data_IF_812818710670
#
_entry.id   IF_812818710670
#
_cell.length_a   1.000
_cell.length_b   1.000
_cell.length_c   1.000
_cell.angle_alpha   90.00
_cell.angle_beta   90.00
_cell.angle_gamma   90.00
#
_symmetry.space_group_name_H-M   'P 1'
#
loop_
_entity.id
_entity.type
_entity.pdbx_description
1 polymer ?
#
# COMPACT_ATOMS: atom_id res chain seq x y z
N UNK A 1 -18.64 11.02 22.37
CA UNK A 1 -17.82 11.94 21.05
C UNK A 1 -18.22 11.12 19.63
N UNK A 2 -17.27 9.39 19.31
CA UNK A 2 -17.32 8.51 18.39
C UNK A 2 -18.51 8.56 18.00
N UNK A 3 -19.83 8.24 18.38
CA UNK A 3 -21.20 8.10 18.01
C UNK A 3 -21.69 9.49 17.02
N UNK A 4 -21.07 10.91 17.99
CA UNK A 4 -21.56 11.67 17.04
C UNK A 4 -20.68 12.27 15.79
N UNK A 5 -19.64 11.89 15.86
CA UNK A 5 -18.27 11.80 14.65
C UNK A 5 -19.18 11.26 13.71
N UNK A 6 -19.65 9.54 14.05
CA UNK A 6 -20.36 8.64 13.07
C UNK A 6 -21.72 9.06 12.26
N UNK A 7 -22.35 9.99 13.00
CA UNK A 7 -23.67 10.20 12.55
C UNK A 7 -23.54 11.22 11.77
N UNK A 8 -22.50 12.45 11.96
CA UNK A 8 -22.52 13.41 11.13
C UNK A 8 -21.32 13.22 9.68
N UNK A 9 -20.92 11.77 10.09
CA UNK A 9 -20.34 10.99 8.48
C UNK A 9 -20.99 10.49 7.92
N UNK A 10 -22.36 9.53 8.23
CA UNK A 10 -23.19 9.28 7.93
C UNK A 10 -23.93 10.16 6.91
N UNK A 11 -24.12 11.51 7.34
CA UNK A 11 -25.44 12.29 7.14
C UNK A 11 -24.37 12.96 6.03
N UNK A 12 -23.51 13.32 6.27
CA UNK A 12 -22.47 13.65 4.87
C UNK A 12 -21.99 12.57 3.87
N UNK A 13 -21.94 11.35 4.04
CA UNK A 13 -22.05 10.17 2.88
C UNK A 13 -22.94 10.53 2.21
N UNK A 14 -23.84 10.70 2.79
CA UNK A 14 -25.41 10.59 1.89
C UNK A 14 -25.48 12.28 0.55
N UNK A 15 -24.47 13.44 1.31
CA UNK A 15 -24.82 14.45 0.16
C UNK A 15 -23.16 14.29 -0.72
N UNK A 16 -22.05 13.27 0.08
CA UNK A 16 -20.84 13.72 -1.20
C UNK A 16 -21.53 12.04 -2.17
N UNK A 17 -22.30 11.22 -2.08
CA UNK A 17 -22.51 10.24 -3.15
C UNK A 17 -23.11 10.71 -4.47
N UNK A 18 -24.11 11.79 -4.16
CA UNK A 18 -24.37 12.75 -5.11
C UNK A 18 -23.62 13.86 -6.11
N UNK A 19 -22.93 14.28 -5.44
CA UNK A 19 -22.20 15.15 -6.24
C UNK A 19 -21.27 14.47 -7.70
N UNK A 20 -21.16 15.65 -8.68
CA UNK A 20 -20.99 15.74 -9.61
C UNK A 20 -19.41 15.54 -10.13
N UNK A 21 -18.63 14.66 -10.97
CA UNK A 21 -17.30 14.37 -10.87
C UNK A 21 -16.56 16.09 -11.28
N UNK A 22 -17.33 16.89 -11.82
CA UNK A 22 -16.88 17.90 -11.92
C UNK A 22 -17.17 19.00 -10.99
N UNK A 23 -17.72 18.63 -9.99
CA UNK A 23 -17.68 19.25 -8.32
C UNK A 23 -16.60 18.49 -7.56
N UNK A 24 -16.79 17.25 -7.73
CA UNK A 24 -15.37 16.61 -7.03
C UNK A 24 -14.14 17.04 -7.08
N UNK A 25 -14.17 17.28 -8.65
CA UNK A 25 -12.95 17.65 -9.13
C UNK A 25 -12.40 19.32 -9.00
N UNK A 26 -13.12 20.09 -8.78
CA UNK A 26 -13.49 21.68 -8.20
C UNK A 26 -12.72 21.37 -6.65
N UNK A 27 -13.62 20.48 -5.99
CA UNK A 27 -12.61 20.56 -4.41
C UNK A 27 -11.92 20.32 -4.15
N UNK A 28 -11.54 19.09 -5.13
CA UNK A 28 -9.58 18.36 -5.43
C UNK A 28 -8.77 19.88 -5.58
N UNK A 29 -8.82 20.62 -6.32
CA UNK A 29 -8.08 21.53 -6.75
C UNK A 29 -8.08 22.54 -6.21
N UNK A 30 -9.15 22.93 -5.10
CA UNK A 30 -9.64 24.04 -3.86
C UNK A 30 -8.71 22.92 -2.78
N UNK A 31 -8.88 21.98 -2.03
CA UNK A 31 -7.66 21.08 -1.76
C UNK A 31 -6.17 21.81 -1.82
N UNK A 32 -5.83 21.24 -2.44
CA UNK A 32 -4.30 21.56 -2.94
C UNK A 32 -3.77 22.73 -3.30
N UNK A 33 -4.79 23.64 -3.50
CA UNK A 33 -4.39 25.49 -3.37
C UNK A 33 -4.60 25.89 -1.91
N UNK A 34 -5.43 25.41 -0.90
CA UNK A 34 -5.83 26.14 0.31
C UNK A 34 -4.57 25.24 0.99
N UNK A 35 -4.15 24.22 0.61
CA UNK A 35 -2.69 23.29 1.57
C UNK A 35 -1.42 23.90 1.16
N UNK A 36 -1.10 24.30 -0.07
CA UNK A 36 0.31 25.56 -0.31
C UNK A 36 -0.10 26.64 0.19
N UNK A 37 -1.40 27.47 0.42
CA UNK A 37 -1.60 28.56 1.14
C UNK A 37 -1.41 28.94 2.57
N UNK A 38 -1.74 27.00 2.94
CA UNK A 38 -1.57 27.27 4.35
C UNK A 38 -0.56 26.51 5.23
N UNK A 39 0.31 26.11 4.17
CA UNK A 39 1.65 25.15 4.51
C UNK A 39 2.49 25.46 5.65
N UNK A 40 2.21 27.17 6.13
CA UNK A 40 3.06 27.48 7.40
C UNK A 40 2.61 27.26 8.83
N UNK A 41 1.27 27.13 8.58
CA UNK A 41 0.00 26.72 9.27
C UNK A 41 -0.10 25.25 9.94
N UNK A 42 0.58 24.57 8.91
CA UNK A 42 0.76 23.18 8.64
C UNK A 42 2.13 22.79 9.25
N UNK A 43 3.08 23.37 8.32
CA UNK A 43 4.50 23.06 9.47
C UNK A 43 4.59 23.97 10.65
N UNK A 44 3.63 24.55 11.31
CA UNK A 44 3.70 25.49 12.50
C UNK A 44 3.47 23.92 13.57
N UNK A 45 2.29 23.26 13.26
CA UNK A 45 1.78 21.96 13.91
C UNK A 45 2.71 21.35 13.69
N UNK A 46 3.54 20.76 12.59
CA UNK A 46 4.42 19.71 12.42
C UNK A 46 5.48 19.81 13.94
N UNK A 47 5.94 21.02 13.91
CA UNK A 47 6.95 21.15 14.91
C UNK A 47 6.69 21.11 16.15
N UNK A 48 4.71 21.56 16.60
CA UNK A 48 5.11 20.97 17.61
C UNK A 48 4.71 19.38 18.03
N UNK A 49 4.26 18.15 16.77
CA UNK A 49 4.39 17.13 16.91
C UNK A 49 6.06 16.40 16.91
N UNK A 50 6.96 16.74 16.19
CA UNK A 50 8.15 16.68 16.69
C UNK A 50 8.99 17.24 17.40
N UNK A 51 8.63 18.29 18.44
CA UNK A 51 9.03 18.51 19.77
C UNK A 51 8.38 17.43 20.99
N UNK A 52 6.92 17.71 20.47
CA UNK A 52 6.35 16.50 21.67
C UNK A 52 7.14 14.99 21.68
N UNK A 53 7.47 14.79 20.62
CA UNK A 53 8.30 13.17 20.20
C UNK A 53 9.43 13.13 20.30
N UNK A 54 10.04 14.38 20.84
CA UNK A 54 12.00 14.01 21.26
C UNK A 54 12.37 13.55 22.25
N UNK A 55 11.00 13.06 23.31
CA UNK A 55 11.68 12.26 24.72
C UNK A 55 10.87 11.20 24.18
N UNK A 56 10.18 10.39 23.22
CA UNK A 56 9.88 9.05 22.96
C UNK A 56 10.84 9.12 22.34
N UNK A 57 11.47 7.58 22.26
CA UNK A 57 12.55 6.96 22.07
C UNK A 57 12.33 6.63 20.18
N UNK A 58 12.01 7.41 19.47
CA UNK A 58 11.29 6.70 18.15
C UNK A 58 12.57 6.95 17.31
N UNK A 59 12.50 5.97 16.60
CA UNK A 59 13.54 5.80 15.13
C UNK A 59 13.61 6.74 14.36
N UNK A 60 15.09 6.63 14.12
CA UNK A 60 15.03 8.08 13.00
C UNK A 60 14.20 7.91 11.71
N UNK A 61 13.99 6.70 10.99
CA UNK A 61 12.66 6.39 10.15
C UNK A 61 11.09 7.07 10.52
N UNK A 62 11.27 6.51 11.57
CA UNK A 62 9.69 6.97 12.10
C UNK A 62 9.31 9.13 12.01
N UNK A 63 10.98 9.29 12.69
CA UNK A 63 11.04 11.07 12.73
C UNK A 63 11.21 11.80 11.43
N UNK A 64 11.43 10.58 10.25
CA UNK A 64 11.24 11.09 8.95
C UNK A 64 10.04 10.68 8.71
N UNK A 65 9.22 9.86 8.49
CA UNK A 65 8.26 9.82 8.34
C UNK A 65 7.02 11.16 8.97
N UNK A 66 7.25 11.18 10.17
CA UNK A 66 6.99 12.02 10.82
C UNK A 66 6.63 13.56 10.22
N UNK A 67 8.04 14.13 9.93
CA UNK A 67 8.68 15.17 9.67
C UNK A 67 7.27 16.19 8.63
N UNK A 68 7.61 16.53 8.14
CA UNK A 68 7.23 17.73 7.21
C UNK A 68 7.98 18.79 6.61
N UNK A 69 8.42 19.41 5.12
CA UNK A 69 8.50 20.21 4.52
C UNK A 69 7.57 21.21 3.35
N UNK A 70 8.27 22.09 3.12
CA UNK A 70 7.38 22.91 2.06
C UNK A 70 7.61 21.44 1.10
N UNK A 71 8.55 21.32 0.58
CA UNK A 71 8.11 20.04 -0.32
C UNK A 71 7.32 18.82 -0.51
N UNK A 72 7.48 18.44 0.90
CA UNK A 72 6.53 17.53 1.17
C UNK A 72 5.03 18.10 1.09
N UNK A 73 4.78 19.08 1.51
CA UNK A 73 3.36 19.59 1.12
C UNK A 73 3.03 20.24 -0.17
N UNK A 74 3.62 20.21 -0.76
CA UNK A 74 3.76 20.36 -2.15
C UNK A 74 3.62 19.11 -2.91
N UNK A 75 4.06 18.01 -2.72
CA UNK A 75 3.71 16.64 -2.62
C UNK A 75 2.56 16.23 -2.40
N UNK A 76 1.87 16.63 -1.19
CA UNK A 76 0.63 16.40 -1.18
C UNK A 76 -0.39 16.71 -1.84
N UNK A 77 -0.04 18.30 -2.32
CA UNK A 77 -1.27 19.10 -3.26
C UNK A 77 -0.74 18.97 -4.30
N UNK A 78 0.26 17.84 -5.09
CA UNK A 78 0.15 17.61 -6.30
C UNK A 78 -0.29 15.76 -5.89
N UNK A 79 -0.70 15.60 -5.09
CA UNK A 79 -0.99 14.26 -5.13
C UNK A 79 -2.69 13.94 -5.10
N UNK A 80 -2.90 15.46 -4.85
CA UNK A 80 -4.69 15.63 -5.10
C UNK A 80 -4.74 15.95 -6.35
N UNK A 81 -3.98 16.48 -7.16
CA UNK A 81 -4.23 17.04 -8.62
C UNK A 81 -3.92 16.19 -9.42
N UNK A 82 -3.46 15.32 -9.03
CA UNK A 82 -3.44 13.38 -9.71
C UNK A 82 -4.61 12.52 -9.64
N UNK A 83 -5.14 12.97 -8.49
CA UNK A 83 -6.52 12.63 -8.76
C UNK A 83 -7.47 13.03 -9.43
N UNK A 84 -7.55 14.21 -10.14
CA UNK A 84 -8.34 15.32 -10.39
C UNK A 84 -8.51 14.47 -11.85
N UNK A 85 -7.84 13.78 -13.10
CA UNK A 85 -7.91 13.14 -13.98
C UNK A 85 -8.26 11.59 -14.03
N UNK A 86 -8.43 11.20 -13.02
CA UNK A 86 -9.03 9.76 -12.64
C UNK A 86 -10.04 9.86 -13.14
N UNK A 87 -10.67 8.63 -14.03
CA UNK A 87 -12.29 8.39 -13.72
C UNK A 87 -13.09 7.98 -12.70
N UNK A 88 -14.39 9.04 -12.40
CA UNK A 88 -14.97 8.49 -11.51
C UNK A 88 -15.54 7.04 -11.57
N UNK A 89 -15.44 6.46 -9.93
CA UNK A 89 -15.44 5.20 -10.07
C UNK A 89 -17.77 5.04 -10.26
N UNK A 90 -18.14 6.15 -9.32
CA UNK A 90 -19.94 6.45 -8.98
C UNK A 90 -20.43 6.23 -10.26
N UNK A 91 -21.02 5.71 -10.30
CA UNK A 91 -22.78 5.21 -11.22
C UNK A 91 -21.84 4.61 -12.52
N UNK A 92 -20.73 4.44 -12.96
CA UNK A 92 -19.91 3.52 -13.39
C UNK A 92 -20.74 2.04 -13.85
N UNK A 93 -21.38 1.94 -15.03
CA UNK A 93 -21.80 0.21 -14.96
C UNK A 93 -20.50 -0.77 -15.50
N UNK A 94 -20.44 -1.59 -14.80
CA UNK A 94 -19.59 -2.48 -15.09
C UNK A 94 -19.99 -3.63 -15.90
N UNK A 95 -21.30 -3.91 -15.66
CA UNK A 95 -22.22 -4.91 -16.78
C UNK A 95 -23.27 -4.75 -16.57
N UNK A 96 -23.83 -5.43 -18.34
CA UNK A 96 -25.28 -5.49 -18.65
C UNK A 96 -26.06 -6.32 -18.89
N UNK A 97 -26.79 -6.62 -18.93
CA UNK A 97 -27.85 -7.54 -19.78
C UNK A 97 -28.92 -7.85 -19.51
N UNK A 98 -29.32 -8.86 -20.84
CA UNK A 98 -31.02 -8.81 -20.74
C UNK A 98 -31.56 -10.49 -19.78
N UNK A 99 -32.38 -10.73 -19.18
CA UNK A 99 -32.33 -11.61 -18.90
C UNK A 99 -33.55 -12.02 -20.00
N UNK A 100 -34.06 -13.72 -19.88
CA UNK A 100 -35.14 -14.70 -20.64
C UNK A 100 -36.39 -13.62 -20.30
N UNK A 101 -36.71 -13.42 -19.18
CA UNK A 101 -37.81 -12.95 -19.04
C UNK A 101 -37.42 -11.46 -19.50
N UNK A 102 -37.02 -10.73 -19.99
CA UNK A 102 -36.81 -9.51 -20.32
C UNK A 102 -36.71 -8.49 -19.51
N UNK A 103 -36.06 -8.52 -18.46
CA UNK A 103 -35.48 -7.55 -17.84
C UNK A 103 -33.87 -6.98 -17.72
N UNK A 104 -33.98 -5.84 -17.92
CA UNK A 104 -32.48 -5.50 -18.29
C UNK A 104 -31.77 -5.39 -16.98
N UNK A 105 -31.14 -6.04 -16.37
CA UNK A 105 -29.93 -6.11 -15.52
C UNK A 105 -28.77 -5.10 -15.54
N UNK A 106 -28.34 -3.94 -14.72
CA UNK A 106 -27.12 -3.31 -15.06
C UNK A 106 -26.23 -3.30 -13.49
N UNK A 107 -24.91 -3.81 -13.40
CA UNK A 107 -24.03 -3.52 -11.82
C UNK A 107 -23.75 -2.29 -12.37
N UNK A 108 -23.80 -1.49 -11.02
CA UNK A 108 -23.29 -0.23 -11.35
C UNK A 108 -22.17 -0.63 -9.47
N UNK A 109 -21.15 0.79 -9.70
CA UNK A 109 -20.46 0.83 -8.93
C UNK A 109 -21.29 2.14 -7.91
N UNK A 110 -21.44 1.89 -7.29
CA UNK A 110 -21.46 2.78 -5.93
C UNK A 110 -20.44 2.98 -4.25
N UNK A 111 -20.67 4.05 -3.98
CA UNK A 111 -19.83 4.30 -2.65
C UNK A 111 -20.02 3.64 -1.50
N UNK A 112 -19.03 3.55 -0.68
CA UNK A 112 -19.29 1.92 0.51
C UNK A 112 -20.35 2.97 1.42
N UNK A 113 -19.83 4.69 1.69
CA UNK A 113 -20.28 5.25 2.42
C UNK A 113 -19.51 5.87 3.63
N UNK A 114 -19.61 5.68 4.67
CA UNK A 114 -18.23 5.61 5.68
C UNK A 114 -17.47 5.31 5.28
N UNK A 115 -15.75 5.60 5.32
CA UNK A 115 -14.75 4.84 5.31
C UNK A 115 -13.86 5.39 6.69
N UNK A 116 -13.54 4.42 7.23
CA UNK A 116 -12.93 4.37 8.48
C UNK A 116 -11.36 4.39 8.08
N UNK A 117 -10.37 5.21 8.60
CA UNK A 117 -8.72 5.31 8.02
C UNK A 117 -7.93 5.02 9.20
N UNK A 118 -7.10 4.12 9.88
CA UNK A 118 -6.19 4.05 10.90
C UNK A 118 -4.61 4.07 10.17
N UNK A 119 -4.49 4.86 11.15
CA UNK A 119 -3.03 4.95 10.18
C UNK A 119 -1.62 5.55 11.28
N UNK A 120 -0.55 5.10 10.86
CA UNK A 120 0.44 5.31 12.20
C UNK A 120 1.12 7.12 11.34
N UNK A 121 2.86 7.32 11.84
CA UNK A 121 2.72 8.51 11.74
C UNK A 121 3.11 8.92 10.73
N UNK A 122 2.59 9.45 9.55
CA UNK A 122 2.30 9.96 8.55
C UNK A 122 1.16 10.86 8.00
N UNK A 123 1.72 12.04 8.65
CA UNK A 123 0.45 13.19 8.20
C UNK A 123 -0.01 13.19 6.52
N UNK A 124 1.20 12.93 5.51
CA UNK A 124 0.14 12.87 4.46
C UNK A 124 -0.76 11.93 4.43
N UNK A 125 -1.43 11.21 4.76
CA UNK A 125 -1.85 10.34 5.02
C UNK A 125 -3.40 10.74 4.87
N UNK A 126 -3.71 12.05 6.10
CA UNK A 126 -4.65 12.90 5.96
C UNK A 126 -5.26 13.40 4.38
N UNK A 127 -4.29 13.88 3.93
CA UNK A 127 -4.56 14.37 2.80
C UNK A 127 -4.80 13.55 1.42
N UNK A 128 -4.24 12.81 1.17
CA UNK A 128 -4.09 11.66 0.00
C UNK A 128 -5.11 10.71 0.41
N UNK A 129 -5.57 10.26 1.66
CA UNK A 129 -7.15 9.47 1.78
C UNK A 129 -8.42 10.04 1.83
N UNK A 130 -8.33 11.41 2.11
CA UNK A 130 -9.31 12.34 1.93
C UNK A 130 -9.49 13.01 0.88
N UNK A 131 -8.67 12.86 -0.39
CA UNK A 131 -8.75 13.24 -1.65
C UNK A 131 -9.20 11.79 -2.46
N UNK A 132 -8.97 10.49 -2.07
CA UNK A 132 -9.01 9.44 -2.50
C UNK A 132 -10.86 8.87 -2.23
N UNK A 133 -10.91 9.04 -1.07
CA UNK A 133 -12.76 9.16 -0.71
C UNK A 133 -13.42 10.06 -0.62
N UNK A 134 -13.29 11.67 -1.02
CA UNK A 134 -13.94 12.60 -2.17
C UNK A 134 -14.50 12.14 -3.51
N UNK A 135 -13.27 11.45 -4.25
CA UNK A 135 -13.45 11.04 -5.96
C UNK A 135 -14.33 9.66 -5.73
N UNK A 136 -14.26 9.40 -4.67
CA UNK A 136 -14.93 7.97 -5.18
C UNK A 136 -16.15 7.88 -4.12
N UNK A 137 -16.35 9.15 -3.80
CA UNK A 137 -18.13 9.57 -2.99
C UNK A 137 -17.92 9.21 -1.84
N UNK A 138 -17.06 8.78 -0.97
CA UNK A 138 -17.13 8.68 0.65
C UNK A 138 -16.97 9.26 1.40
N UNK A 139 -17.48 9.58 2.46
CA UNK A 139 -17.06 10.12 3.52
C UNK A 139 -16.04 9.32 4.07
N UNK A 140 -15.12 10.25 4.87
CA UNK A 140 -13.85 9.49 5.80
C UNK A 140 -13.63 9.89 7.35
N UNK A 141 -13.93 9.02 8.16
CA UNK A 141 -13.26 9.15 9.20
C UNK A 141 -11.84 9.20 9.51
N UNK A 142 -11.21 9.83 9.94
CA UNK A 142 -9.71 9.54 10.17
C UNK A 142 -9.35 9.07 11.49
N UNK A 143 -8.20 8.32 11.61
CA UNK A 143 -7.58 8.29 13.23
C UNK A 143 -5.61 7.82 13.12
N UNK A 144 -5.26 8.82 12.96
CA UNK A 144 -3.97 9.12 12.82
C UNK A 144 -3.58 8.65 14.35
N UNK A 145 -1.94 8.49 14.63
CA UNK A 145 -1.08 8.35 15.28
C UNK A 145 -1.04 9.16 15.98
N UNK A 146 -1.12 9.30 17.62
CA UNK A 146 -0.85 10.26 18.93
C UNK A 146 0.28 11.24 18.23
N UNK A 147 1.55 10.43 18.00
CA UNK A 147 2.63 11.50 17.23
C UNK A 147 2.67 12.57 16.13
N UNK A 148 1.38 12.43 15.40
CA UNK A 148 1.41 13.34 14.20
C UNK A 148 -0.29 14.23 14.42
N UNK A 149 -0.56 13.95 15.82
CA UNK A 149 -2.04 14.95 15.69
C UNK A 149 -2.12 16.30 15.84
N UNK A 150 -1.20 17.19 15.80
CA UNK A 150 -1.26 18.34 15.79
C UNK A 150 -1.32 19.03 14.07
N UNK A 151 -0.28 17.94 13.31
CA UNK A 151 -0.04 18.22 12.01
C UNK A 151 -1.49 17.83 11.39
N UNK A 152 -1.88 16.63 11.46
CA UNK A 152 -3.13 15.81 11.08
C UNK A 152 -4.13 16.88 11.33
N UNK A 153 -4.92 17.10 12.50
CA UNK A 153 -5.48 17.94 12.85
C UNK A 153 -5.35 19.55 12.05
N UNK A 154 -4.14 20.34 11.73
CA UNK A 154 -3.99 21.20 11.01
C UNK A 154 -3.97 20.85 9.79
N UNK A 155 -3.82 19.77 9.05
CA UNK A 155 -4.07 19.60 7.59
C UNK A 155 -5.26 19.28 7.27
N UNK A 156 -6.45 18.72 7.97
CA UNK A 156 -7.67 18.50 8.03
C UNK A 156 -8.43 19.92 7.86
N UNK A 157 -8.36 20.85 9.10
CA UNK A 157 -8.85 22.01 8.78
C UNK A 157 -9.12 22.61 7.44
N UNK A 158 -7.76 22.69 6.96
CA UNK A 158 -7.46 23.10 5.55
C UNK A 158 -8.68 22.57 4.60
N UNK A 159 -8.12 21.14 4.56
CA UNK A 159 -9.24 20.20 3.73
C UNK A 159 -10.86 20.13 4.25
N UNK A 160 -11.06 20.51 5.62
CA UNK A 160 -12.75 21.45 5.83
C UNK A 160 -12.83 22.35 5.41
N UNK A 161 -11.93 23.40 4.92
CA UNK A 161 -12.22 24.34 5.09
C UNK A 161 -12.78 24.74 3.33
N UNK A 162 -11.61 23.98 2.76
CA UNK A 162 -12.28 23.79 1.28
C UNK A 162 -13.32 23.23 0.51
N UNK A 163 -14.07 22.25 1.20
CA UNK A 163 -15.15 21.76 1.21
C UNK A 163 -16.61 22.62 1.13
N UNK A 164 -16.06 23.96 2.48
CA UNK A 164 -16.98 24.58 2.71
C UNK A 164 -16.61 25.99 1.77
N UNK A 165 -15.91 26.26 1.58
CA UNK A 165 -15.59 27.55 0.49
C UNK A 165 -15.94 26.57 -0.84
N UNK A 166 -16.43 25.41 -0.84
CA UNK A 166 -17.11 24.33 -2.71
C UNK A 166 -18.80 24.95 -1.93
N UNK A 167 -19.13 25.12 -0.98
CA UNK A 167 -20.73 24.88 -0.30
C UNK A 167 -20.89 23.70 -0.07
N UNK A 168 -19.93 22.84 0.05
CA UNK A 168 -20.18 21.39 0.83
C UNK A 168 -19.79 20.90 2.37
N UNK A 169 -20.66 20.05 2.86
CA UNK A 169 -20.81 19.45 3.91
C UNK A 169 -19.33 19.17 4.65
N UNK A 170 -18.91 19.82 6.01
CA UNK A 170 -17.77 19.82 6.56
C UNK A 170 -17.23 18.83 6.68
N UNK A 171 -18.44 17.89 7.63
CA UNK A 171 -18.26 16.72 8.06
C UNK A 171 -17.90 15.19 6.93
N UNK A 172 -17.36 15.90 5.95
CA UNK A 172 -17.04 14.88 4.78
C UNK A 172 -15.80 13.72 5.66
N UNK A 173 -14.75 14.80 5.76
CA UNK A 173 -13.72 14.77 6.62
C UNK A 173 -14.02 15.03 7.89
N UNK A 174 -13.48 14.27 8.81
CA UNK A 174 -13.33 13.81 10.30
C UNK A 174 -12.56 13.23 10.69
N UNK A 175 -11.62 13.51 11.93
CA UNK A 175 -10.91 13.08 12.62
C UNK A 175 -11.22 12.34 14.27
N UNK A 176 -11.01 11.60 14.38
CA UNK A 176 -10.83 11.26 16.04
C UNK A 176 -9.38 11.80 16.73
N UNK A 177 -9.91 12.82 17.49
CA UNK A 177 -8.79 13.42 18.29
C UNK A 177 -7.94 13.15 19.57
N UNK A 178 -8.74 11.82 19.99
CA UNK A 178 -8.33 11.25 21.12
C UNK A 178 -6.93 10.36 20.94
N UNK A 179 -6.50 10.64 22.31
CA UNK A 179 -4.84 9.44 22.08
C UNK A 179 -4.75 8.32 23.03
N UNK A 180 -6.36 7.75 23.25
CA UNK A 180 -6.75 6.97 24.07
C UNK A 180 -6.74 5.62 22.78
N UNK A 181 -6.02 5.03 23.21
CA UNK A 181 -6.20 3.53 22.33
C UNK A 181 -7.35 2.97 22.65
N UNK A 182 -7.97 2.77 23.24
CA UNK A 182 -9.57 2.49 23.30
C UNK A 182 -10.22 3.06 22.41
N UNK A 183 -10.60 4.21 22.13
CA UNK A 183 -11.12 4.68 21.06
C UNK A 183 -11.20 4.18 19.88
N UNK A 184 -9.79 3.68 19.33
CA UNK A 184 -9.28 3.42 18.16
C UNK A 184 -9.95 1.63 18.36
N UNK A 185 -10.39 1.02 19.19
CA UNK A 185 -11.09 -0.15 19.67
C UNK A 185 -12.33 -0.13 19.61
N UNK A 186 -12.99 0.89 19.98
CA UNK A 186 -14.36 1.50 20.21
C UNK A 186 -14.53 1.67 18.61
N UNK A 187 -13.79 2.82 17.77
CA UNK A 187 -14.01 3.23 16.11
C UNK A 187 -13.95 1.39 15.86
N UNK A 188 -13.28 0.76 15.77
CA UNK A 188 -13.13 -0.49 15.06
C UNK A 188 -14.42 -1.31 14.95
N UNK A 189 -15.21 -1.36 15.85
CA UNK A 189 -16.82 -1.79 16.46
C UNK A 189 -18.11 -0.35 16.15
N UNK A 190 -18.01 0.37 15.36
CA UNK A 190 -18.80 1.37 14.82
C UNK A 190 -19.54 0.91 13.59
N UNK A 191 -20.16 -0.19 13.73
CA UNK A 191 -20.69 -0.96 12.75
C UNK A 191 -22.27 -0.50 11.96
N UNK A 192 -22.94 0.51 12.90
CA UNK A 192 -23.57 1.39 12.48
C UNK A 192 -23.50 2.87 11.37
N UNK A 193 -22.30 2.81 11.66
CA UNK A 193 -21.70 4.13 11.49
C UNK A 193 -20.41 4.11 10.19
N UNK A 194 -19.58 3.29 10.05
CA UNK A 194 -18.71 3.27 9.89
C UNK A 194 -18.88 1.89 8.51
N UNK A 195 -18.63 1.81 7.31
CA UNK A 195 -18.91 0.60 6.31
C UNK A 195 -18.16 -0.03 6.14
N UNK A 196 -16.73 0.56 5.71
CA UNK A 196 -15.40 -0.20 5.98
C UNK A 196 -14.06 0.63 6.99
N UNK A 197 -12.92 -0.19 7.20
CA UNK A 197 -12.09 0.24 7.54
C UNK A 197 -10.53 0.02 6.74
N UNK A 198 -9.89 0.96 6.24
CA UNK A 198 -8.74 0.80 5.45
C UNK A 198 -7.53 1.23 6.62
N UNK A 199 -6.45 0.12 7.09
CA UNK A 199 -5.61 0.36 7.65
C UNK A 199 -4.30 0.71 7.06
N UNK A 200 -3.54 1.40 7.31
CA UNK A 200 -2.09 1.92 7.02
C UNK A 200 -0.68 2.34 7.98
N UNK A 201 -0.41 0.82 8.67
CA UNK A 201 0.27 0.64 9.52
C UNK A 201 1.07 -1.18 9.67
N UNK A 202 2.05 -1.00 10.13
CA UNK A 202 2.57 -1.97 10.50
C UNK A 202 1.57 -3.28 10.87
N UNK A 203 2.39 -4.57 11.14
CA UNK A 203 1.73 -5.84 11.49
C UNK A 203 0.84 -5.47 13.06
N UNK A 204 1.40 -4.73 13.83
CA UNK A 204 0.71 -4.70 15.48
C UNK A 204 -0.99 -4.22 15.17
N UNK A 205 -0.64 -3.14 14.41
CA UNK A 205 -2.17 -2.37 13.88
C UNK A 205 -2.88 -3.32 13.13
N UNK A 206 -2.48 -4.20 12.25
CA UNK A 206 -3.40 -5.37 10.95
C UNK A 206 -3.61 -6.49 12.33
N UNK A 207 -2.76 -6.67 13.01
CA UNK A 207 -3.09 -7.63 14.26
C UNK A 207 -4.43 -7.03 15.44
N UNK A 208 -4.03 -6.00 14.97
CA UNK A 208 -5.32 -5.30 16.67
C UNK A 208 -6.51 -5.76 15.60
N UNK A 209 -6.47 -4.77 14.39
CA UNK A 209 -7.87 -5.28 13.42
C UNK A 209 -8.10 -6.69 13.75
N UNK A 210 -7.60 -7.49 12.82
CA UNK A 210 -7.92 -8.68 13.17
C UNK A 210 -8.59 -9.24 14.87
N UNK A 211 -8.08 -8.99 15.92
CA UNK A 211 -8.53 -9.42 17.05
C UNK A 211 -9.40 -8.91 17.16
N UNK A 212 -10.31 -7.14 17.12
CA UNK A 212 -11.05 -6.38 17.52
C UNK A 212 -12.56 -6.00 16.30
N UNK A 213 -11.58 -6.10 15.11
CA UNK A 213 -12.82 -5.14 14.24
C UNK A 213 -13.93 -6.14 14.40
N UNK A 214 -14.92 -5.13 14.51
CA UNK A 214 -16.02 -6.17 13.72
C UNK A 214 -16.80 -5.00 12.36
N UNK A 215 -16.20 -4.05 12.21
CA UNK A 215 -16.29 -3.52 10.69
C UNK A 215 -15.08 -4.13 9.86
N UNK A 216 -16.26 -4.26 8.84
CA UNK A 216 -15.17 -4.96 7.69
C UNK A 216 -14.02 -4.12 7.46
N UNK A 217 -12.86 -4.66 7.00
CA UNK A 217 -11.68 -4.16 6.83
C UNK A 217 -10.74 -4.46 5.59
N UNK A 218 -10.15 -3.73 4.80
CA UNK A 218 -8.89 -3.98 3.61
C UNK A 218 -7.80 -4.82 4.93
N UNK A 219 -6.92 -5.86 4.33
CA UNK A 219 -5.57 -6.32 4.91
C UNK A 219 -4.75 -5.70 3.58
N UNK A 220 -4.10 -4.87 4.20
CA UNK A 220 -2.40 -4.43 3.43
C UNK A 220 -1.55 -5.78 4.10
N UNK A 221 -0.96 -6.52 3.31
CA UNK A 221 -0.33 -7.72 3.63
C UNK A 221 1.02 -7.60 3.52
N UNK A 222 1.35 -8.19 4.34
CA UNK A 222 3.25 -7.95 3.86
C UNK A 222 3.38 -8.52 2.49
N UNK A 223 5.14 -7.98 2.41
CA UNK A 223 5.11 -8.53 1.05
C UNK A 223 6.62 -9.25 0.50
N UNK A 224 6.24 -10.31 1.49
CA UNK A 224 7.14 -11.51 1.40
C UNK A 224 7.27 -12.20 -0.56
N UNK A 225 8.08 -11.47 -1.29
CA UNK A 225 8.02 -11.72 -2.50
C UNK A 225 8.92 -12.72 -3.09
N UNK A 226 8.66 -13.21 -3.91
CA UNK A 226 9.67 -14.23 -4.52
C UNK A 226 9.94 -14.01 -6.36
N UNK A 227 10.62 -14.58 -6.63
CA UNK A 227 11.50 -14.31 -8.01
C UNK A 227 11.94 -15.56 -8.55
N UNK A 228 11.44 -16.35 -8.83
CA UNK A 228 12.08 -17.92 -9.49
C UNK A 228 12.04 -17.75 -11.23
N UNK A 229 13.64 -18.09 -10.87
CA UNK A 229 14.27 -18.29 -12.30
C UNK A 229 14.46 -19.57 -13.31
N UNK A 230 13.87 -19.89 -14.23
CA UNK A 230 13.39 -21.59 -14.32
C UNK A 230 14.63 -21.37 -15.61
N UNK A 231 15.14 -22.63 -15.59
CA UNK A 231 16.10 -22.92 -16.41
C UNK A 231 16.29 -22.25 -18.05
N UNK A 232 15.29 -21.90 -18.64
CA UNK A 232 14.82 -21.57 -20.17
C UNK A 232 14.86 -19.83 -20.12
N UNK A 233 14.88 -19.13 -18.99
CA UNK A 233 15.22 -17.79 -18.83
C UNK A 233 15.87 -16.70 -19.60
N UNK A 234 15.60 -16.30 -20.23
CA UNK A 234 16.50 -14.81 -21.05
C UNK A 234 17.43 -14.40 -20.31
N UNK A 235 18.80 -15.24 -20.53
CA UNK A 235 20.40 -15.13 -19.74
C UNK A 235 20.25 -13.57 -19.85
N UNK A 236 20.34 -12.65 -20.57
CA UNK A 236 20.15 -11.59 -20.80
C UNK A 236 19.75 -10.29 -20.02
N UNK A 237 18.28 -10.62 -19.67
CA UNK A 237 17.36 -10.10 -18.51
C UNK A 237 17.49 -10.32 -17.12
N UNK A 238 18.15 -11.29 -17.16
CA UNK A 238 17.70 -12.13 -15.58
C UNK A 238 18.68 -11.18 -14.69
N UNK A 239 20.01 -10.64 -14.95
CA UNK A 239 20.98 -9.42 -14.40
C UNK A 239 20.04 -8.30 -13.61
N UNK A 240 19.43 -7.26 -15.05
CA UNK A 240 18.93 -6.91 -14.37
C UNK A 240 17.37 -6.61 -13.71
N UNK A 241 16.54 -7.39 -13.82
CA UNK A 241 15.50 -8.15 -13.43
C UNK A 241 15.37 -8.62 -12.13
N UNK A 242 16.72 -9.15 -11.63
CA UNK A 242 16.65 -9.73 -10.30
C UNK A 242 17.12 -8.19 -9.48
N UNK A 243 18.10 -7.17 -9.64
CA UNK A 243 18.61 -5.92 -9.14
C UNK A 243 17.87 -4.88 -9.45
N UNK A 244 16.88 -4.65 -9.86
CA UNK A 244 15.79 -4.09 -9.95
C UNK A 244 14.60 -4.55 -9.23
N UNK A 245 14.05 -5.58 -9.12
CA UNK A 245 13.45 -5.95 -8.27
C UNK A 245 13.95 -5.80 -6.45
N UNK A 246 14.80 -6.03 -6.33
CA UNK A 246 15.62 -5.91 -4.69
C UNK A 246 15.98 -4.61 -4.60
N UNK A 247 16.99 -4.04 -5.64
CA UNK A 247 17.75 -2.84 -5.61
C UNK A 247 16.93 -0.88 -5.31
N UNK A 248 16.23 -1.00 -6.20
CA UNK A 248 15.85 0.32 -6.89
C UNK A 248 14.86 0.70 -5.58
N UNK A 249 14.52 0.18 -4.77
CA UNK A 249 13.66 0.20 -3.35
C UNK A 249 13.25 -0.49 -2.54
N UNK A 250 14.33 -1.11 -1.45
CA UNK A 250 14.58 -2.30 -0.75
C UNK A 250 12.97 -2.66 0.24
N UNK A 251 12.84 -0.75 0.91
CA UNK A 251 11.86 -0.59 1.86
C UNK A 251 10.57 -0.96 1.55
N UNK A 252 9.68 -1.67 0.37
CA UNK A 252 8.44 -1.41 0.18
C UNK A 252 8.05 -3.10 -0.23
N UNK A 253 6.91 -3.26 -0.36
CA UNK A 253 6.17 -4.62 -0.05
C UNK A 253 6.06 -5.41 -1.49
N UNK A 254 6.50 -4.31 -2.52
CA UNK A 254 6.88 -5.28 -3.82
C UNK A 254 8.04 -5.34 -3.98
N UNK A 255 9.18 -4.89 -2.97
CA UNK A 255 10.59 -5.61 -3.04
C UNK A 255 10.97 -7.09 -3.34
N UNK A 256 11.89 -7.47 -3.88
CA UNK A 256 12.15 -8.67 -3.65
C UNK A 256 13.26 -9.33 -2.19
N UNK A 257 12.40 -10.24 -1.68
CA UNK A 257 12.82 -10.99 -0.71
C UNK A 257 12.99 -12.51 -0.51
N UNK A 258 12.83 -13.09 -1.54
CA UNK A 258 13.70 -14.25 -1.57
C UNK A 258 13.62 -15.02 -2.85
N UNK A 259 14.51 -15.00 -3.87
CA UNK A 259 15.54 -15.69 -4.74
C UNK A 259 15.16 -16.71 -5.05
N UNK A 260 14.81 -17.18 -6.02
CA UNK A 260 14.66 -18.89 -6.23
C UNK A 260 15.35 -19.34 -7.43
N UNK A 261 16.13 -19.68 -7.57
CA UNK A 261 17.45 -20.31 -9.08
C UNK A 261 16.89 -21.53 -9.64
N UNK A 262 17.08 -21.87 -10.70
CA UNK A 262 16.79 -23.13 -10.82
C UNK A 262 18.51 -23.41 -11.14
N UNK A 263 18.65 -25.14 -10.58
CA UNK A 263 19.86 -25.54 -11.08
C UNK A 263 20.71 -25.59 -12.35
N UNK A 264 19.77 -25.42 -12.90
CA UNK A 264 20.67 -25.78 -14.57
C UNK A 264 21.35 -24.03 -14.57
N UNK A 265 20.16 -23.23 -14.40
CA UNK A 265 20.39 -21.38 -14.46
C UNK A 265 21.28 -21.18 -13.13
N UNK A 266 21.54 -21.63 -12.30
CA UNK A 266 22.70 -21.57 -11.56
C UNK A 266 24.05 -22.36 -11.66
N UNK A 267 24.30 -23.44 -12.17
CA UNK A 267 25.09 -23.83 -13.05
C UNK A 267 26.49 -22.86 -14.32
N UNK A 268 25.22 -22.26 -14.70
CA UNK A 268 25.60 -21.06 -15.99
C UNK A 268 25.79 -19.61 -15.41
N UNK A 269 24.90 -19.39 -14.41
CA UNK A 269 24.64 -17.86 -14.09
C UNK A 269 24.98 -17.66 -12.72
N UNK A 270 25.00 -18.61 -11.76
CA UNK A 270 24.77 -18.34 -10.05
C UNK A 270 25.96 -17.72 -9.93
N UNK A 271 27.63 -17.66 -10.15
CA UNK A 271 27.87 -16.92 -9.75
C UNK A 271 27.93 -15.44 -9.66
N UNK A 272 27.76 -14.87 -11.12
CA UNK A 272 27.21 -13.47 -11.86
C UNK A 272 26.10 -13.18 -11.02
N UNK A 273 25.39 -13.38 -10.85
CA UNK A 273 23.68 -13.40 -10.20
C UNK A 273 24.55 -12.94 -8.80
N UNK A 274 25.40 -13.88 -7.84
CA UNK A 274 25.96 -13.29 -6.48
C UNK A 274 26.55 -12.40 -6.51
N UNK A 275 27.12 -12.28 -7.65
CA UNK A 275 28.51 -11.20 -7.73
C UNK A 275 27.86 -9.70 -7.56
N UNK A 276 26.73 -9.78 -8.51
CA UNK A 276 26.37 -8.58 -8.80
C UNK A 276 25.02 -7.99 -7.60
N UNK A 277 24.58 -8.89 -6.91
CA UNK A 277 23.96 -8.94 -5.98
C UNK A 277 24.82 -7.94 -5.02
N UNK A 278 25.82 -8.99 -4.36
CA UNK A 278 27.02 -8.31 -3.11
C UNK A 278 27.80 -6.90 -3.67
N UNK A 279 27.94 -6.48 -5.16
CA UNK A 279 28.49 -5.33 -5.66
C UNK A 279 27.32 -4.48 -5.07
N UNK A 280 25.95 -4.82 -5.66
CA UNK A 280 25.04 -3.70 -5.22
C UNK A 280 24.54 -3.07 -3.35
N UNK A 281 25.84 -4.40 -2.39
CA UNK A 281 25.55 -4.28 -1.41
C UNK A 281 24.35 -5.13 -0.54
N UNK A 282 23.93 -5.89 -1.34
CA UNK A 282 22.91 -6.75 -0.91
C UNK A 282 23.63 -7.71 0.22
N UNK A 283 23.27 -7.53 1.27
CA UNK A 283 23.11 -8.38 2.57
C UNK A 283 22.66 -10.28 1.86
N UNK A 284 23.05 -11.10 1.69
CA UNK A 284 22.77 -12.48 1.21
C UNK A 284 22.56 -13.68 2.31
N UNK A 285 21.49 -14.25 2.53
CA UNK A 285 21.29 -15.73 3.11
C UNK A 285 20.91 -16.92 1.98
N UNK A 286 21.97 -17.58 2.00
CA UNK A 286 21.99 -18.64 1.14
C UNK A 286 22.00 -20.21 1.74
N UNK A 287 20.97 -20.90 0.42
CA UNK A 287 21.19 -22.52 0.75
C UNK A 287 22.42 -23.00 1.05
N UNK A 288 23.03 -24.47 0.86
CA UNK A 288 23.90 -24.99 1.30
C UNK A 288 24.51 -25.19 -0.01
N UNK A 289 24.08 -25.20 -1.36
CA UNK A 289 24.69 -25.44 -2.53
C UNK A 289 25.36 -24.08 -2.41
N UNK A 290 24.82 -23.23 -2.64
CA UNK A 290 25.39 -21.68 -2.68
C UNK A 290 26.27 -21.29 -2.20
N UNK A 291 26.60 -21.90 -0.54
CA UNK A 291 27.16 -21.79 0.32
C UNK A 291 28.64 -22.74 0.40
N UNK A 292 28.38 -23.42 -0.67
CA UNK A 292 29.90 -24.85 -0.92
C UNK A 292 30.65 -23.52 -1.51
N UNK A 293 30.15 -22.67 -2.97
CA UNK A 293 30.50 -22.25 -3.94
C UNK A 293 31.26 -20.43 -3.66
N UNK A 294 30.42 -19.92 -2.61
CA UNK A 294 30.91 -18.78 -1.58
C UNK A 294 30.41 -19.31 0.06
N UNK A 295 32.12 -19.36 0.42
CA UNK A 295 31.83 -20.02 2.15
C UNK A 295 31.75 -18.83 3.30
N UNK A 296 32.14 -17.48 2.20
CA UNK A 296 31.73 -16.12 3.61
C UNK A 296 30.14 -16.01 3.41
N UNK A 297 29.22 -16.37 2.83
CA UNK A 297 28.10 -15.64 2.50
C UNK A 297 27.20 -16.30 4.12
N UNK A 298 26.15 -16.19 4.56
CA UNK A 298 25.37 -16.25 5.71
C UNK A 298 24.39 -17.80 5.05
N UNK A 299 24.90 -18.40 5.55
CA UNK A 299 23.44 -19.12 5.89
C UNK A 299 22.20 -19.16 6.07
N UNK A 300 21.51 -19.41 5.06
CA UNK A 300 19.70 -19.14 5.12
C UNK A 300 19.01 -20.64 6.38
N UNK A 301 18.81 -19.90 6.74
CA UNK A 301 17.25 -20.65 7.59
C UNK A 301 15.76 -20.40 7.54
N UNK A 302 14.88 -21.16 7.97
CA UNK A 302 13.72 -20.70 7.78
C UNK A 302 12.67 -19.48 7.81
N UNK A 303 13.77 -19.00 9.17
CA UNK A 303 13.12 -17.72 9.53
C UNK A 303 13.49 -16.21 8.39
N UNK A 304 14.85 -16.80 7.63
CA UNK A 304 15.26 -15.66 6.19
C UNK A 304 13.91 -16.03 5.40
N UNK A 305 13.46 -17.11 5.14
CA UNK A 305 12.22 -17.03 3.85
C UNK A 305 11.15 -16.46 4.55
N UNK A 306 10.47 -16.51 5.79
CA UNK A 306 9.71 -16.12 6.38
C UNK A 306 9.87 -14.41 6.65
N UNK A 307 10.74 -14.23 6.42
CA UNK A 307 10.60 -12.79 6.76
C UNK A 307 10.91 -11.35 5.78
N UNK A 308 9.87 -10.90 5.71
CA UNK A 308 9.75 -9.31 4.94
C UNK A 308 11.02 -8.63 5.04
N UNK A 309 12.26 -8.76 4.75
CA UNK A 309 13.38 -7.77 4.98
C UNK A 309 12.99 -6.84 5.02
N UNK A 310 12.40 -5.75 4.21
CA UNK A 310 12.18 -4.01 3.91
C UNK A 310 13.88 -3.48 3.82
N UNK A 311 14.99 -4.20 3.29
CA UNK A 311 16.27 -3.60 3.17
C UNK A 311 16.99 -4.37 2.20
N UNK A 312 17.82 -4.17 1.94
CA UNK A 312 19.09 -4.22 1.08
C UNK A 312 19.62 -5.86 1.97
N UNK A 313 18.69 -6.61 2.19
CA UNK A 313 19.06 -7.99 2.44
C UNK A 313 17.87 -9.35 1.64
N UNK A 314 18.34 -10.23 1.06
CA UNK A 314 17.74 -11.43 0.47
C UNK A 314 17.88 -12.29 0.46
N UNK A 315 16.78 -13.48 0.85
CA UNK A 315 17.35 -15.30 0.76
C UNK A 315 17.57 -15.33 -0.71
N UNK A 316 18.08 -16.68 -1.04
CA UNK A 316 18.56 -17.41 -2.23
C UNK A 316 18.65 -18.87 -2.01
N UNK A 317 17.93 -19.34 -3.05
CA UNK A 317 17.90 -20.80 -2.75
C UNK A 317 17.84 -21.46 -4.28
N UNK A 318 18.53 -22.47 -4.08
CA UNK A 318 19.01 -23.34 -5.42
C UNK A 318 17.07 -23.98 -5.27
N UNK A 319 16.85 -24.68 -6.63
CA UNK A 319 15.79 -25.53 -6.99
C UNK A 319 15.70 -26.41 -8.29
N UNK A 320 14.96 -27.59 -8.55
CA UNK A 320 15.75 -28.55 -9.41
C UNK A 320 14.51 -27.97 -10.23
N UNK A 321 13.13 -27.54 -9.81
CA UNK A 321 11.99 -27.74 -10.61
C UNK A 321 11.16 -26.52 -10.39
N UNK A 322 10.27 -26.10 -11.23
CA UNK A 322 9.05 -25.01 -10.80
C UNK A 322 7.97 -25.90 -9.89
N UNK A 323 8.17 -27.00 -9.91
CA UNK A 323 6.84 -27.35 -8.82
C UNK A 323 8.22 -26.97 -7.60
N UNK A 324 8.93 -27.25 -7.35
CA UNK A 324 9.59 -27.27 -5.97
C UNK A 324 9.54 -25.71 -5.76
N UNK A 325 9.90 -24.33 -6.60
CA UNK A 325 9.60 -23.34 -6.38
C UNK A 325 8.23 -23.07 -6.24
N UNK A 326 6.97 -23.37 -6.60
CA UNK A 326 5.64 -23.47 -6.39
C UNK A 326 5.55 -24.00 -5.22
N UNK A 327 6.24 -25.21 -4.33
CA UNK A 327 6.05 -25.62 -3.21
C UNK A 327 6.82 -24.34 -2.40
N UNK A 328 7.82 -24.34 -2.47
CA UNK A 328 8.40 -23.34 -1.55
C UNK A 328 7.63 -21.31 -1.32
N UNK A 329 7.64 -21.50 -2.57
CA UNK A 329 6.36 -19.74 -2.83
C UNK A 329 4.98 -20.08 -1.50
N UNK A 330 4.25 -21.43 -1.93
CA UNK A 330 3.29 -21.61 -1.21
C UNK A 330 3.53 -21.70 0.26
N UNK A 331 4.63 -22.08 0.86
CA UNK A 331 4.63 -21.78 1.87
C UNK A 331 5.27 -20.83 2.70
N UNK A 332 5.92 -19.93 1.75
CA UNK A 332 6.14 -18.32 2.50
C UNK A 332 5.61 -17.25 2.42
N UNK A 333 5.46 -17.58 0.64
CA UNK A 333 4.67 -16.42 0.52
C UNK A 333 3.41 -15.50 1.17
N UNK A 334 3.44 -14.26 1.46
CA UNK A 334 2.68 -13.36 1.87
C UNK A 334 1.20 -13.22 0.70
N UNK A 335 0.80 -13.67 -0.34
CA UNK A 335 0.22 -13.22 -1.03
C UNK A 335 0.33 -11.98 -1.90
N UNK A 336 1.48 -11.64 -2.11
CA UNK A 336 1.58 -10.33 -2.31
C UNK A 336 1.65 -10.16 -3.60
N UNK A 337 3.40 -10.37 -4.57
CA UNK A 337 3.28 -10.46 -5.35
C UNK A 337 4.68 -11.53 -5.35
N UNK A 338 4.33 -12.52 -6.79
CA UNK A 338 4.98 -13.23 -6.89
C UNK A 338 5.59 -13.04 -8.83
N UNK A 339 6.81 -13.43 -9.08
CA UNK A 339 7.88 -13.36 -9.93
C UNK A 339 7.73 -14.74 -10.90
N UNK A 340 8.08 -14.87 -12.36
CA UNK A 340 8.86 -15.78 -12.67
C UNK A 340 9.34 -15.28 -14.45
N UNK A 341 10.67 -15.95 -13.98
CA UNK A 341 11.58 -15.35 -15.43
C UNK A 341 11.72 -16.93 -16.51
N UNK A 342 10.50 -16.92 -17.64
CA UNK A 342 10.79 -18.35 -18.59
C UNK A 342 10.22 -17.92 -20.27
N UNK A 343 10.91 -18.37 -20.39
CA UNK A 343 10.96 -18.20 -22.18
C UNK A 343 9.64 -19.39 -22.43
N UNK A 344 9.31 -20.51 -21.70
CA UNK A 344 8.28 -21.78 -21.97
C UNK A 344 6.54 -21.00 -21.56
N UNK A 345 5.83 -20.58 -22.22
CA UNK A 345 4.63 -20.50 -22.16
C UNK A 345 3.68 -21.05 -20.93
N UNK A 346 4.20 -22.11 -21.01
CA UNK A 346 3.47 -23.83 -20.66
C UNK A 346 3.97 -23.60 -19.01
N UNK A 347 5.15 -23.48 -18.61
CA UNK A 347 5.52 -22.71 -17.51
C UNK A 347 5.23 -21.87 -16.50
N UNK A 348 4.57 -20.79 -17.61
CA UNK A 348 4.41 -19.60 -16.79
C UNK A 348 2.84 -19.83 -16.58
N UNK A 349 2.49 -20.45 -17.23
CA UNK A 349 0.88 -20.91 -17.27
C UNK A 349 0.75 -21.98 -16.19
N UNK A 350 1.21 -22.82 -15.67
CA UNK A 350 1.41 -23.70 -15.00
C UNK A 350 1.87 -22.94 -13.19
N UNK A 351 2.81 -22.12 -13.41
CA UNK A 351 3.24 -21.22 -12.49
C UNK A 351 1.87 -20.22 -11.64
N UNK A 352 1.47 -19.53 -12.97
CA UNK A 352 0.41 -18.75 -12.61
C UNK A 352 -0.82 -19.26 -11.86
N UNK A 353 -1.07 -20.24 -12.70
CA UNK A 353 -2.54 -21.18 -12.01
C UNK A 353 -1.91 -21.77 -10.66
N UNK A 354 -0.98 -21.42 -10.42
CA UNK A 354 -0.43 -22.64 -8.71
C UNK A 354 -0.47 -21.79 -7.80
N UNK A 355 -0.27 -20.63 -8.15
CA UNK A 355 0.02 -19.76 -6.88
C UNK A 355 -0.53 -18.42 -6.71
N UNK A 356 -1.29 -18.35 -5.45
CA UNK A 356 -2.61 -17.63 -4.79
C UNK A 356 -1.85 -16.20 -4.19
N UNK A 357 -1.52 -15.63 -5.46
CA UNK A 357 -0.92 -14.39 -5.21
C UNK A 357 -1.77 -12.96 -6.06
N UNK A 358 -2.19 -12.04 -5.24
CA UNK A 358 -2.77 -10.82 -5.66
C UNK A 358 -2.26 -10.42 -7.49
N UNK A 359 -0.30 -10.64 -7.37
CA UNK A 359 0.01 -9.86 -8.03
C UNK A 359 0.84 -11.22 -9.29
N UNK A 360 0.81 -11.79 -10.36
CA UNK A 360 1.91 -12.55 -10.82
C UNK A 360 2.63 -11.95 -12.32
N UNK A 361 4.09 -11.86 -11.73
CA UNK A 361 4.84 -11.42 -13.24
C UNK A 361 5.29 -12.69 -14.14
N UNK A 362 5.29 -12.37 -15.14
CA UNK A 362 6.44 -13.30 -16.02
C UNK A 362 7.23 -12.15 -16.96
N UNK A 363 8.58 -12.45 -16.95
CA UNK A 363 9.52 -11.72 -17.64
C UNK A 363 9.79 -10.44 -17.15
N UNK A 364 9.02 -9.82 -15.92
CA UNK A 364 9.18 -8.77 -15.76
C UNK A 364 9.58 -8.57 -14.21
N UNK A 365 9.90 -7.19 -13.56
CA UNK A 365 10.21 -6.80 -12.17
C UNK A 365 9.36 -6.82 -11.64
N UNK A 366 9.42 -7.21 -10.00
CA UNK A 366 8.29 -7.03 -9.01
C UNK A 366 8.05 -6.01 -8.44
N UNK A 367 8.79 -4.72 -9.03
CA UNK A 367 8.82 -3.64 -8.47
C UNK A 367 7.52 -2.42 -9.55
N UNK A 368 6.99 -3.36 -10.78
CA UNK A 368 5.56 -3.01 -11.36
C UNK A 368 4.44 -3.49 -10.56
N UNK A 369 4.26 -4.27 -9.40
CA UNK A 369 2.95 -3.78 -8.87
C UNK A 369 2.60 -2.24 -8.26
N UNK A 370 2.16 -1.94 -8.86
CA UNK A 370 2.08 -0.25 -8.56
C UNK A 370 0.20 0.06 -9.42
N UNK A 371 -0.26 0.77 -8.69
CA UNK A 371 -1.70 1.17 -9.20
C UNK A 371 -1.85 2.21 -10.37
N UNK A 372 -1.01 2.73 -10.16
CA UNK A 372 -0.64 3.66 -11.07
C UNK A 372 0.68 3.27 -12.64
N UNK A 373 0.98 1.98 -12.09
CA UNK A 373 1.54 1.29 -13.42
C UNK A 373 0.74 0.30 -14.15
N UNK A 374 -0.23 0.07 -13.05
CA UNK A 374 -1.34 -1.09 -14.13
C UNK A 374 -2.64 0.01 -14.30
N UNK A 375 -2.34 0.99 -14.52
CA UNK A 375 -3.30 1.96 -15.14
C UNK A 375 -4.95 1.94 -13.94
N UNK A 376 -4.71 1.48 -12.54
CA UNK A 376 -6.18 1.73 -12.02
C UNK A 376 -6.29 2.81 -11.24
N UNK A 377 -5.47 3.99 -11.49
CA UNK A 377 -4.74 5.23 -11.02
C UNK A 377 -4.49 5.05 -9.63
N UNK A 378 -4.77 5.77 -8.76
CA UNK A 378 -4.06 6.07 -7.69
C UNK A 378 -4.67 4.76 -6.79
N UNK A 379 -3.01 4.02 -5.74
CA UNK A 379 -3.60 3.21 -4.97
C UNK A 379 -5.24 3.70 -4.06
#
# INVERSE_FOLDING_TARGET
>A
MLKQIGTQAKDAAAEIAVLSTDKKNQILQTMADELLKNSKKILDANKIDLKNSKDLDLTPALIDRLSLSEERINGMANGLLKIIPLEDPVGNITDSWKTDEGLHIKKIRSPFGVIGVIYEARPNVTSDVSGLCLKSGNAVILRGSSYCLDSNIAILEVLQNSLSLNNCNKNIFQIIESKDRQDTIEFMNLTEFVDLIVPRGGKGLIQTLVDNSKVPFILDGDGNVHLYIHQDAKKEHIIDIVINSKVQRPGVCNALETLLINSQIYQDMGSLIIEKLLENKVELFVDETIKEDFPNLNLANESHYETEFLDLKLAVKVVDSVDQAIEHIKVYSSGHTEAILTESKEVADTFAKSIDSSVIFINSSTRFTDGEMFGFGSE
#
